data_IF_168878534389
#
_entry.id   IF_168878534389
#
_cell.length_a   1.000
_cell.length_b   1.000
_cell.length_c   1.000
_cell.angle_alpha   90.00
_cell.angle_beta   90.00
_cell.angle_gamma   90.00
#
_symmetry.space_group_name_H-M   'P 1'
#
loop_
_entity.id
_entity.type
_entity.pdbx_description
1 polymer ?
#
# COMPACT_ATOMS: atom_id res chain seq x y z
N UNK A 1 34.26 13.07 -48.05
CA UNK A 1 34.58 13.25 -47.59
C UNK A 1 32.89 13.05 -46.86
N UNK A 2 32.00 11.74 -46.47
CA UNK A 2 30.88 11.78 -45.83
C UNK A 2 30.89 12.58 -44.45
N UNK A 3 29.96 13.31 -44.58
CA UNK A 3 29.06 14.14 -43.53
C UNK A 3 28.13 13.21 -42.86
N UNK A 4 28.75 12.79 -41.36
CA UNK A 4 27.21 12.05 -40.86
C UNK A 4 26.85 12.74 -39.22
N UNK A 5 25.14 13.50 -39.91
CA UNK A 5 24.83 14.27 -38.87
C UNK A 5 24.56 13.54 -37.94
N UNK A 6 24.63 13.97 -36.40
CA UNK A 6 24.54 13.01 -35.25
C UNK A 6 22.63 13.93 -34.84
N UNK A 7 21.91 13.28 -34.98
CA UNK A 7 20.33 13.76 -34.69
C UNK A 7 20.88 13.14 -33.19
N UNK A 8 20.57 14.38 -32.49
CA UNK A 8 20.50 14.54 -31.19
C UNK A 8 19.39 14.19 -30.70
N UNK A 9 18.26 13.16 -30.61
CA UNK A 9 17.12 13.17 -30.43
C UNK A 9 17.03 13.48 -28.91
N UNK A 10 16.62 14.74 -28.41
CA UNK A 10 16.41 14.87 -27.50
C UNK A 10 15.16 13.86 -27.17
N UNK A 11 15.34 12.87 -25.67
CA UNK A 11 14.49 12.39 -25.22
C UNK A 11 13.36 13.68 -24.12
N UNK A 12 12.48 13.61 -24.92
CA UNK A 12 11.33 14.85 -24.00
C UNK A 12 11.01 13.73 -23.26
N UNK A 13 11.63 13.83 -21.51
CA UNK A 13 10.96 12.80 -20.50
C UNK A 13 9.78 13.79 -19.85
N UNK A 14 8.88 12.87 -20.65
CA UNK A 14 7.29 12.78 -19.62
C UNK A 14 7.48 12.84 -18.54
N UNK A 15 7.26 14.36 -18.04
CA UNK A 15 7.26 13.96 -16.56
C UNK A 15 6.01 12.77 -16.02
N UNK A 16 6.58 11.60 -15.34
CA UNK A 16 5.37 10.74 -15.22
C UNK A 16 4.97 11.04 -13.39
N UNK A 17 3.37 11.89 -13.57
CA UNK A 17 2.91 11.79 -12.28
C UNK A 17 2.86 11.20 -11.67
N UNK A 18 3.06 11.08 -9.77
CA UNK A 18 2.23 9.84 -8.81
C UNK A 18 1.05 10.82 -8.50
N UNK A 19 0.30 10.17 -8.51
CA UNK A 19 -1.09 10.64 -7.47
C UNK A 19 -1.01 10.21 -6.34
N UNK A 20 -1.00 11.04 -5.27
CA UNK A 20 -0.82 10.84 -3.92
C UNK A 20 -2.24 10.98 -2.73
N UNK A 21 -2.85 10.35 -2.49
CA UNK A 21 -4.20 10.43 -1.99
C UNK A 21 -3.81 10.23 -0.02
N UNK A 22 -3.98 11.28 0.72
CA UNK A 22 -4.11 11.05 2.05
C UNK A 22 -5.21 10.61 2.34
N UNK A 23 -5.35 9.37 3.12
CA UNK A 23 -6.38 8.72 3.76
C UNK A 23 -6.66 9.33 5.11
N UNK A 24 -7.27 10.62 5.85
CA UNK A 24 -6.73 11.30 6.67
C UNK A 24 -8.32 10.73 7.75
N UNK A 25 -8.45 11.50 8.81
CA UNK A 25 -9.00 11.15 10.12
C UNK A 25 -10.38 12.40 9.23
N UNK A 26 -9.87 13.44 8.74
CA UNK A 26 -10.29 14.32 8.19
C UNK A 26 -10.48 14.34 6.92
N UNK A 27 -11.72 14.88 5.82
CA UNK A 27 -11.67 15.16 4.36
C UNK A 27 -10.99 16.69 4.49
N UNK A 28 -9.64 16.93 3.25
CA UNK A 28 -9.02 18.01 2.95
C UNK A 28 -7.79 18.13 4.43
N UNK A 29 -7.48 17.46 5.07
CA UNK A 29 -6.95 17.68 5.99
C UNK A 29 -5.85 16.79 5.90
N UNK A 30 -4.34 16.75 7.11
CA UNK A 30 -3.75 15.36 7.05
C UNK A 30 -3.22 15.60 8.46
N UNK A 31 -3.68 15.21 9.30
CA UNK A 31 -3.91 15.48 10.67
C UNK A 31 -2.28 14.65 11.34
N UNK A 32 -1.93 15.18 12.57
CA UNK A 32 -0.99 14.59 13.17
C UNK A 32 -0.99 13.23 13.36
N UNK A 33 -1.64 12.57 13.47
CA UNK A 33 -1.93 11.17 13.46
C UNK A 33 -2.36 9.95 12.30
N UNK A 34 -1.96 10.85 11.51
CA UNK A 34 -2.78 10.47 9.67
C UNK A 34 -1.68 9.77 9.18
N UNK A 35 -1.35 8.60 8.68
CA UNK A 35 -0.48 7.64 8.52
C UNK A 35 -0.28 7.58 6.61
N UNK A 36 -1.59 7.27 6.47
CA UNK A 36 -2.30 6.50 5.56
C UNK A 36 -2.12 7.25 4.26
N UNK A 37 -1.32 6.90 3.24
CA UNK A 37 -0.96 7.52 1.91
C UNK A 37 -1.49 6.43 0.47
N UNK A 38 -1.92 6.87 -0.21
CA UNK A 38 -2.92 6.06 -1.20
C UNK A 38 -1.72 6.50 -2.43
N UNK A 39 -0.63 5.44 -3.09
CA UNK A 39 -0.04 6.31 -3.69
C UNK A 39 -0.69 5.55 -5.23
N UNK A 40 -0.61 6.37 -6.12
CA UNK A 40 -1.05 5.68 -7.73
C UNK A 40 0.09 5.81 -8.82
N UNK A 41 0.90 5.52 -9.08
CA UNK A 41 1.38 5.88 -10.30
C UNK A 41 0.82 5.25 -11.66
N UNK A 42 1.91 5.86 -12.92
CA UNK A 42 1.43 6.32 -13.89
C UNK A 42 1.08 5.07 -14.17
N UNK A 43 1.32 3.75 -14.22
CA UNK A 43 0.86 2.45 -14.22
C UNK A 43 -0.33 2.29 -14.26
N UNK A 44 -0.55 3.01 -12.93
CA UNK A 44 -1.81 2.18 -12.31
C UNK A 44 -1.80 1.24 -11.35
N UNK A 45 -0.53 1.15 -10.64
CA UNK A 45 -0.16 0.23 -9.41
C UNK A 45 -0.55 1.64 -8.26
N UNK A 46 -1.16 0.73 -7.23
CA UNK A 46 -2.04 1.22 -6.46
C UNK A 46 -0.89 0.44 -4.95
N UNK A 47 -0.57 1.77 -4.03
CA UNK A 47 0.10 1.39 -3.25
C UNK A 47 -0.01 2.25 -1.77
N UNK A 48 -0.75 1.66 -0.96
CA UNK A 48 -1.30 1.90 0.78
C UNK A 48 0.09 1.57 1.53
N UNK A 49 0.46 3.00 1.60
CA UNK A 49 1.53 3.08 2.75
C UNK A 49 1.18 3.55 4.44
N UNK A 50 1.79 2.64 4.87
CA UNK A 50 0.95 2.54 6.05
C UNK A 50 -0.82 3.23 6.85
N UNK A 51 -1.11 1.97 6.52
CA UNK A 51 -2.69 1.34 6.40
C UNK A 51 -3.53 2.99 7.74
N UNK A 52 -2.66 2.44 9.10
CA UNK A 52 -3.17 3.33 10.11
C UNK A 52 -4.43 3.23 10.64
N UNK A 53 -4.22 4.48 11.65
CA UNK A 53 -5.98 4.07 12.04
C UNK A 53 -7.24 5.02 11.89
N UNK A 54 -6.70 5.32 10.46
CA UNK A 54 -7.80 6.62 9.66
C UNK A 54 -7.98 6.19 8.39
N UNK A 55 -8.95 4.68 8.83
CA UNK A 55 -9.36 3.99 7.62
C UNK A 55 -10.96 3.61 8.55
N UNK A 56 -11.62 3.46 7.76
CA UNK A 56 -12.94 3.09 7.91
C UNK A 56 -13.42 1.88 8.16
N UNK A 57 -12.26 0.48 7.64
CA UNK A 57 -12.69 -0.73 7.58
C UNK A 57 -11.97 -0.91 6.41
N UNK A 58 -11.96 -2.40 5.87
CA UNK A 58 -10.98 -2.59 4.69
C UNK A 58 -12.34 -2.53 3.03
N UNK A 59 -13.64 -2.10 3.43
CA UNK A 59 -14.48 -1.26 2.15
C UNK A 59 -14.58 -0.23 2.20
N UNK A 60 -13.47 0.64 2.94
CA UNK A 60 -13.30 1.93 3.36
C UNK A 60 -13.12 2.55 1.59
N UNK A 61 -14.10 3.06 1.10
CA UNK A 61 -14.59 3.92 -0.26
C UNK A 61 -13.63 4.75 -0.96
N UNK A 62 -12.84 5.27 0.12
CA UNK A 62 -11.48 5.99 -0.51
C UNK A 62 -10.64 4.91 -0.78
N UNK A 63 -10.38 3.67 -0.53
CA UNK A 63 -9.25 2.74 -0.61
C UNK A 63 -9.43 2.54 -2.11
N UNK A 64 -10.77 1.87 -2.53
CA UNK A 64 -10.94 1.64 -4.44
C UNK A 64 -10.04 0.08 -4.29
N UNK A 65 -9.05 0.48 -5.27
CA UNK A 65 -8.24 -0.82 -5.33
C UNK A 65 -6.78 -0.92 -4.87
N UNK A 66 -6.31 -1.68 -4.16
CA UNK A 66 -4.91 -1.59 -3.53
C UNK A 66 -4.28 -2.97 -4.15
N UNK A 67 -3.49 -2.42 -4.63
CA UNK A 67 -2.65 -3.35 -5.19
C UNK A 67 -1.15 -4.43 -4.17
N UNK A 68 -0.83 -3.09 -3.41
CA UNK A 68 0.42 -3.24 -2.39
C UNK A 68 -0.12 -2.51 -1.24
N UNK A 69 0.12 -3.05 0.15
CA UNK A 69 0.55 -2.24 1.01
C UNK A 69 1.68 -2.32 1.72
N UNK A 70 2.38 -1.32 2.03
CA UNK A 70 4.00 -1.27 2.41
C UNK A 70 3.60 -0.37 3.83
N UNK A 71 4.67 -1.35 5.05
CA UNK A 71 3.83 -1.13 6.28
C UNK A 71 5.65 -1.16 6.95
N UNK A 72 6.03 0.10 7.14
CA UNK A 72 7.28 0.52 7.40
C UNK A 72 7.58 0.39 9.43
N UNK A 73 6.76 -0.40 10.04
CA UNK A 73 7.40 -0.45 11.71
C UNK A 73 6.02 -1.19 12.76
N UNK A 74 6.57 -1.79 13.46
CA UNK A 74 5.29 -2.57 13.97
C UNK A 74 4.75 -2.07 15.34
N UNK A 75 3.91 -0.40 14.60
CA UNK A 75 3.67 0.45 15.77
C UNK A 75 1.99 0.03 15.31
N UNK A 76 0.72 0.22 16.04
CA UNK A 76 -0.80 -0.01 16.22
C UNK A 76 -1.18 1.54 15.33
N UNK A 77 -0.32 2.51 15.04
CA UNK A 77 -0.58 3.50 14.08
C UNK A 77 -0.46 3.70 13.33
N UNK A 78 0.73 2.48 12.56
CA UNK A 78 1.24 2.23 11.11
C UNK A 78 0.26 0.73 11.26
N UNK A 79 0.10 -0.09 11.49
CA UNK A 79 -0.51 -1.21 11.31
C UNK A 79 -2.25 -1.01 10.99
N UNK A 80 -2.41 -0.10 11.70
CA UNK A 80 -3.90 0.18 12.18
C UNK A 80 -4.87 -0.81 13.29
N UNK A 81 -4.31 -0.30 14.27
CA UNK A 81 -5.04 -0.92 15.59
C UNK A 81 -6.53 -0.69 15.60
N UNK A 82 -7.01 0.05 15.34
CA UNK A 82 -8.24 0.68 15.55
C UNK A 82 -8.54 1.06 13.66
N UNK A 83 -10.08 1.16 13.47
CA UNK A 83 -10.78 1.77 12.37
C UNK A 83 -11.32 2.63 12.79
N UNK A 84 -11.48 3.46 11.91
CA UNK A 84 -11.89 4.98 11.98
C UNK A 84 -14.03 5.08 12.39
N UNK A 85 -14.45 5.44 13.16
CA UNK A 85 -15.68 5.51 13.42
C UNK A 85 -16.30 6.96 13.43
N UNK A 86 -16.20 7.62 12.59
CA UNK A 86 -16.41 8.90 12.20
C UNK A 86 -16.34 8.80 10.45
N UNK A 87 -17.33 9.76 9.76
CA UNK A 87 -17.45 10.28 8.42
C UNK A 87 -16.88 11.07 8.30
N UNK A 88 -15.61 11.13 7.59
CA UNK A 88 -14.12 12.15 7.31
C UNK A 88 -14.62 13.38 6.55
N UNK A 89 -15.77 13.61 6.02
CA UNK A 89 -16.21 14.57 5.18
C UNK A 89 -17.54 14.86 6.68
N UNK A 90 -18.04 14.32 7.38
CA UNK A 90 -18.30 15.76 8.46
C UNK A 90 -18.10 16.79 9.08
N UNK A 91 -18.78 17.49 9.23
CA UNK A 91 -18.44 19.11 9.59
C UNK A 91 -17.91 19.38 11.10
N UNK A 92 -18.10 18.10 11.29
CA UNK A 92 -17.83 17.37 13.13
C UNK A 92 -17.00 16.45 13.03
N UNK A 93 -15.98 15.74 11.65
CA UNK A 93 -15.25 15.08 11.78
C UNK A 93 -13.95 15.92 12.90
N UNK A 94 -13.02 14.80 14.13
CA UNK A 94 -12.29 15.28 14.80
C UNK A 94 -11.05 15.24 13.87
N UNK A 95 -10.08 15.92 14.26
CA UNK A 95 -8.76 15.79 14.08
C UNK A 95 -8.03 16.26 15.26
N UNK A 96 -8.01 15.11 16.09
CA UNK A 96 -7.09 15.06 17.67
C UNK A 96 -7.24 13.59 18.01
N UNK A 97 -6.25 13.54 19.05
CA UNK A 97 -5.67 12.10 19.57
C UNK A 97 -6.83 11.04 20.07
N UNK A 98 -8.43 11.59 20.01
CA UNK A 98 -9.17 11.11 21.30
C UNK A 98 -10.46 10.67 19.22
N UNK A 99 -10.33 10.38 18.40
CA UNK A 99 -11.23 10.18 17.33
C UNK A 99 -12.24 9.18 17.81
N UNK A 100 -13.27 9.35 17.47
CA UNK A 100 -14.45 7.53 17.36
C UNK A 100 -13.53 6.84 16.48
N UNK A 101 -13.35 5.96 16.94
CA UNK A 101 -12.81 4.43 16.67
C UNK A 101 -13.10 3.15 17.52
N UNK A 102 -12.94 1.91 16.41
CA UNK A 102 -13.14 0.73 16.87
C UNK A 102 -11.91 -0.38 16.77
N UNK A 103 -11.70 -0.81 18.15
CA UNK A 103 -10.38 -1.90 17.85
C UNK A 103 -10.59 -2.77 16.82
N UNK A 104 -9.60 -3.31 15.95
CA UNK A 104 -9.73 -4.44 14.97
C UNK A 104 -8.69 -5.18 15.61
N UNK A 105 -9.10 -6.50 15.78
CA UNK A 105 -8.35 -7.86 16.32
C UNK A 105 -6.74 -8.34 15.22
N UNK A 106 -7.01 -8.06 14.11
CA UNK A 106 -6.46 -8.86 13.20
C UNK A 106 -5.36 -7.42 12.50
N UNK A 107 -5.35 -5.79 12.91
CA UNK A 107 -5.22 -5.24 12.26
C UNK A 107 -5.97 -4.53 10.88
N UNK A 108 -6.06 -3.29 10.84
CA UNK A 108 -6.31 -2.87 9.44
C UNK A 108 -5.92 -3.71 8.16
N UNK A 109 -4.36 -3.20 8.67
CA UNK A 109 -3.69 -3.58 7.07
C UNK A 109 -3.98 -5.19 6.93
N UNK A 110 -4.10 -6.18 7.65
CA UNK A 110 -4.74 -7.81 7.59
C UNK A 110 -5.65 -7.38 6.55
N UNK A 111 -6.82 -6.92 7.05
CA UNK A 111 -7.96 -6.74 6.69
C UNK A 111 -8.23 -6.19 5.24
N UNK A 112 -7.33 -5.73 5.24
CA UNK A 112 -7.55 -4.74 3.88
C UNK A 112 -6.85 -5.36 2.85
N UNK A 113 -5.86 -6.35 3.13
CA UNK A 113 -4.67 -7.22 2.38
C UNK A 113 -5.87 -8.80 1.70
N UNK A 114 -6.19 -8.88 2.98
CA UNK A 114 -7.37 -10.18 2.92
C UNK A 114 -8.82 -9.56 1.84
N UNK A 115 -8.67 -8.57 1.93
CA UNK A 115 -10.59 -8.05 1.31
C UNK A 115 -9.98 -7.19 -0.32
N UNK A 116 -8.81 -7.22 -0.48
CA UNK A 116 -8.19 -6.93 -1.64
C UNK A 116 -6.97 -7.63 -2.35
N UNK A 117 -6.72 -8.74 -2.02
CA UNK A 117 -5.87 -9.68 -2.36
C UNK A 117 -4.58 -8.80 -2.39
N UNK A 118 -4.04 -8.05 -1.64
CA UNK A 118 -2.71 -7.07 -1.71
C UNK A 118 -1.77 -7.51 -1.16
N UNK A 119 -0.56 -7.31 -2.05
CA UNK A 119 0.46 -7.68 -1.48
C UNK A 119 1.20 -6.88 -0.43
N UNK A 120 1.34 -7.70 0.97
CA UNK A 120 2.00 -6.79 1.77
C UNK A 120 3.47 -7.00 2.04
N UNK A 121 4.28 -5.58 1.78
CA UNK A 121 5.84 -6.03 2.13
C UNK A 121 5.97 -4.88 3.53
N UNK A 122 7.00 -5.70 4.67
CA UNK A 122 7.56 -5.11 5.68
C UNK A 122 8.38 -5.54 5.62
N UNK A 123 9.22 -5.23 7.29
CA UNK A 123 10.48 -6.24 7.70
C UNK A 123 10.19 -7.33 7.46
N UNK A 124 10.98 -8.44 8.17
CA UNK A 124 10.50 -10.04 7.40
C UNK A 124 10.07 -10.31 9.15
N UNK A 125 10.37 -10.12 10.13
CA UNK A 125 9.15 -10.14 11.24
C UNK A 125 7.94 -9.63 11.14
N UNK A 126 7.49 -8.30 10.85
CA UNK A 126 6.66 -7.33 10.55
C UNK A 126 5.72 -8.19 9.74
N UNK A 127 6.45 -8.38 8.06
CA UNK A 127 5.70 -9.74 7.17
C UNK A 127 5.03 -10.78 7.70
N UNK A 128 5.78 -11.44 8.40
CA UNK A 128 5.45 -12.75 9.54
C UNK A 128 4.16 -12.80 10.27
N UNK A 129 4.32 -11.80 10.97
CA UNK A 129 3.04 -11.25 12.22
C UNK A 129 2.31 -10.92 11.63
N UNK A 130 2.08 -9.99 10.59
CA UNK A 130 0.87 -9.56 8.90
C UNK A 130 0.51 -10.59 8.82
N UNK A 131 1.07 -12.04 8.26
CA UNK A 131 1.03 -13.55 7.52
C UNK A 131 -0.51 -14.14 8.49
N UNK A 132 0.34 -14.23 9.75
CA UNK A 132 -0.28 -14.95 10.73
C UNK A 132 -1.81 -14.11 10.91
N UNK A 133 -1.86 -12.63 10.61
CA UNK A 133 -3.11 -11.88 10.93
C UNK A 133 -3.75 -11.93 9.71
N UNK A 134 -3.29 -11.93 8.23
CA UNK A 134 -3.93 -12.52 6.90
C UNK A 134 -4.97 -13.71 7.39
N UNK A 135 -4.11 -14.75 7.79
CA UNK A 135 -4.13 -16.11 7.65
C UNK A 135 -5.81 -15.96 8.53
N UNK A 136 -5.67 -15.56 9.56
CA UNK A 136 -6.64 -15.44 10.36
C UNK A 136 -7.73 -14.36 9.95
N UNK A 137 -8.03 -13.48 8.79
CA UNK A 137 -9.00 -12.83 8.68
C UNK A 137 -9.46 -14.17 7.74
N UNK A 138 -9.16 -14.96 7.04
CA UNK A 138 -9.54 -15.31 6.05
C UNK A 138 -9.56 -17.15 6.48
N UNK A 139 -9.74 -17.32 7.46
CA UNK A 139 -10.04 -18.33 8.35
C UNK A 139 -8.94 -19.66 7.44
N UNK A 140 -7.95 -18.99 7.21
CA UNK A 140 -7.05 -20.60 6.75
C UNK A 140 -5.80 -20.82 8.00
N UNK A 141 -4.98 -21.80 7.19
CA UNK A 141 -4.00 -22.09 8.62
C UNK A 141 -2.45 -21.47 8.51
N UNK A 142 -2.16 -20.70 6.72
CA UNK A 142 -1.57 -19.49 6.62
C UNK A 142 -1.33 -18.70 5.50
N UNK A 143 -0.51 -17.63 5.25
CA UNK A 143 -0.79 -16.87 4.01
C UNK A 143 0.71 -17.30 2.87
N UNK A 144 0.22 -17.03 1.58
CA UNK A 144 1.55 -16.96 1.30
C UNK A 144 2.60 -16.29 1.31
N UNK A 145 3.47 -16.77 0.72
CA UNK A 145 4.46 -15.70 0.16
C UNK A 145 4.55 -15.08 -1.13
N UNK A 146 4.68 -13.98 -1.20
CA UNK A 146 4.47 -13.30 -2.49
C UNK A 146 5.61 -13.96 -3.19
N UNK A 147 4.77 -13.96 -4.69
CA UNK A 147 5.76 -14.66 -5.70
C UNK A 147 6.97 -13.32 -6.10
N UNK A 148 7.93 -13.81 -6.55
CA UNK A 148 9.05 -12.81 -7.06
C UNK A 148 9.60 -13.57 -8.28
N UNK A 149 10.05 -12.82 -9.44
CA UNK A 149 10.62 -12.97 -10.30
C UNK A 149 11.90 -11.79 -11.05
N UNK A 150 12.78 -12.22 -11.49
CA UNK A 150 14.06 -11.48 -11.77
C UNK A 150 14.76 -10.69 -10.72
N UNK A 151 15.80 -10.18 -10.59
CA UNK A 151 16.84 -9.29 -9.99
C UNK A 151 15.88 -8.66 -8.94
N UNK A 152 14.67 -7.45 -9.31
CA UNK A 152 14.03 -7.09 -8.35
C UNK A 152 12.54 -7.56 -7.98
N UNK A 153 12.53 -9.26 -7.69
CA UNK A 153 11.64 -9.63 -7.01
C UNK A 153 10.18 -9.37 -7.61
N UNK A 154 10.13 -9.35 -8.44
CA UNK A 154 9.06 -8.71 -9.47
C UNK A 154 7.69 -9.91 -9.07
N UNK A 155 6.37 -8.82 -8.49
CA UNK A 155 4.80 -9.32 -8.15
C UNK A 155 4.75 -8.55 -9.22
N UNK A 156 3.71 -9.69 -9.87
CA UNK A 156 2.75 -8.95 -10.59
C UNK A 156 1.19 -9.23 -10.53
N UNK A 157 0.30 -7.58 -10.61
CA UNK A 157 -0.69 -7.29 -10.09
C UNK A 157 -1.63 -7.61 -11.20
N UNK A 158 -3.06 -7.46 -10.64
CA UNK A 158 -3.39 -8.31 -9.46
C UNK A 158 -3.60 -9.19 -8.93
N UNK A 159 -3.24 -9.75 -7.96
CA UNK A 159 -2.79 -10.96 -7.46
C UNK A 159 -4.66 -11.51 -6.64
N UNK A 160 -4.93 -13.18 -6.92
CA UNK A 160 -5.96 -13.71 -6.88
C UNK A 160 -6.52 -13.97 -5.40
N UNK A 161 -4.91 -13.61 -4.63
CA UNK A 161 -5.09 -14.08 -3.08
C UNK A 161 -3.88 -13.06 -2.57
N UNK A 162 -4.08 -12.65 -1.09
CA UNK A 162 -3.13 -11.96 -0.38
C UNK A 162 -2.28 -12.77 -0.36
N UNK A 163 -1.04 -12.47 -0.30
CA UNK A 163 0.52 -12.26 -0.07
C UNK A 163 1.34 -11.80 1.37
N UNK A 164 2.34 -11.94 1.42
CA UNK A 164 2.92 -11.23 2.57
C UNK A 164 4.62 -11.17 1.74
N UNK A 165 5.07 -10.43 2.13
CA UNK A 165 6.94 -10.63 1.52
C UNK A 165 7.82 -9.39 2.14
N UNK A 166 9.25 -10.05 2.92
CA UNK A 166 10.20 -9.67 3.41
C UNK A 166 10.50 -8.22 2.68
N UNK A 167 10.77 -6.76 3.28
CA UNK A 167 11.40 -5.58 2.29
C UNK A 167 12.54 -5.79 3.49
N UNK A 168 13.50 -5.92 3.50
CA UNK A 168 14.58 -5.59 4.05
C UNK A 168 15.44 -4.81 3.94
N UNK A 169 16.36 -4.11 4.64
CA UNK A 169 17.48 -2.80 4.39
C UNK A 169 18.17 -3.80 3.04
N UNK A 170 17.73 -2.81 1.71
CA UNK A 170 18.60 -2.68 0.84
C UNK A 170 18.19 -4.04 -0.16
N UNK A 171 16.89 -4.62 0.32
CA UNK A 171 15.97 -5.23 -0.35
C UNK A 171 14.84 -4.61 -0.98
N UNK A 172 14.77 -4.95 -2.46
CA UNK A 172 14.12 -3.99 -3.52
C UNK A 172 12.80 -5.25 -3.76
N UNK A 173 12.07 -4.63 -4.23
CA UNK A 173 10.47 -5.23 -4.28
C UNK A 173 10.00 -4.43 -5.91
N UNK A 174 9.80 -5.21 -6.77
CA UNK A 174 9.21 -4.27 -8.01
C UNK A 174 7.89 -5.11 -8.63
N UNK A 175 7.04 -4.01 -8.20
CA UNK A 175 5.13 -4.32 -8.80
C UNK A 175 4.90 -3.52 -9.87
N UNK A 176 4.71 -4.92 -10.63
CA UNK A 176 4.47 -4.29 -12.03
C UNK A 176 2.40 -5.24 -12.02
N UNK A 177 1.38 -3.88 -13.39
CA UNK A 177 0.72 -4.55 -13.52
C UNK A 177 0.76 -5.80 -14.59
N UNK A 178 0.18 -6.76 -14.74
CA UNK A 178 -0.12 -7.42 -16.03
C UNK A 178 -0.52 -6.52 -17.16
N UNK A 179 -1.16 -5.58 -17.38
CA UNK A 179 -1.37 -4.88 -18.46
C UNK A 179 -0.39 -3.86 -18.95
N UNK A 180 1.26 -3.68 -17.93
CA UNK A 180 2.59 -2.83 -18.04
C UNK A 180 3.30 -3.41 -18.33
N UNK A 181 4.40 -2.67 -19.19
CA UNK A 181 5.54 -3.14 -19.69
C UNK A 181 6.77 -2.78 -18.23
N UNK A 182 6.12 -1.69 -17.41
CA UNK A 182 7.13 -1.48 -16.47
C UNK A 182 6.37 -1.48 -15.08
N UNK A 183 7.24 -1.76 -13.85
CA UNK A 183 6.93 -1.89 -12.72
C UNK A 183 7.92 -0.90 -11.81
N UNK A 184 6.68 -0.45 -10.74
CA UNK A 184 7.22 0.05 -9.74
C UNK A 184 8.00 0.01 -8.82
N UNK A 185 9.28 0.12 -8.56
CA UNK A 185 10.70 -0.24 -7.70
C UNK A 185 9.95 0.32 -6.07
N UNK A 186 9.96 -0.62 -5.38
CA UNK A 186 10.23 -0.29 -3.77
C UNK A 186 11.14 -0.64 -3.10
N UNK A 187 12.70 0.70 -2.98
CA UNK A 187 13.62 0.03 -2.57
C UNK A 187 13.33 -0.32 -0.83
#
# INVERSE_FOLDING_TARGET
>A
MLLVAFIAIASVAQAQNVKITPIGLRTGDFCALDRALLFEDPTGVRILYDPGNSIAGPRDPRLGTVHVILVTHAHGDHLGAVVLNQNPDAPNAICAGNFPSIPTPNSITAEIAAAKNSAVFANATLASFIATKIAAVLGTPTTAGCPGMGLGNEVVVPLTSPCTAPLNSGAKRTVRLSSASQGVAMP
#
